data_IF_515740471507
#
_entry.id   IF_515740471507
#
_cell.length_a   1.000
_cell.length_b   1.000
_cell.length_c   1.000
_cell.angle_alpha   90.00
_cell.angle_beta   90.00
_cell.angle_gamma   90.00
#
_symmetry.space_group_name_H-M   'P 1'
#
loop_
_entity.id
_entity.type
_entity.pdbx_description
1 polymer ?
#
# COMPACT_ATOMS: atom_id res chain seq x y z
N UNK A 1 0.56 29.04 -2.13
CA UNK A 1 1.59 28.12 -1.56
C UNK A 1 1.14 27.36 -0.67
N UNK A 2 2.08 26.34 -0.89
CA UNK A 2 1.60 25.51 0.52
C UNK A 2 1.88 25.60 2.03
N UNK A 3 0.74 25.30 3.00
CA UNK A 3 1.34 25.41 4.39
C UNK A 3 1.83 24.14 4.43
N UNK A 4 3.08 24.26 6.16
CA UNK A 4 3.11 23.18 6.43
C UNK A 4 2.83 21.94 6.66
N UNK A 5 3.05 21.19 6.33
CA UNK A 5 2.22 19.53 6.83
C UNK A 5 2.54 19.73 8.36
N UNK A 6 1.36 19.81 9.14
CA UNK A 6 1.74 18.93 10.66
C UNK A 6 1.30 18.02 10.61
N UNK A 7 2.70 16.78 10.30
CA UNK A 7 1.73 15.34 10.50
C UNK A 7 2.13 14.39 11.16
N UNK A 8 1.36 13.58 11.50
CA UNK A 8 1.85 12.69 12.64
C UNK A 8 1.25 11.38 12.01
N UNK A 9 1.35 10.05 12.39
CA UNK A 9 0.81 8.83 12.66
C UNK A 9 0.37 8.40 13.29
N UNK A 10 -0.53 7.26 12.61
CA UNK A 10 -1.46 6.36 13.55
C UNK A 10 -1.08 5.16 13.57
N UNK A 11 -0.95 3.92 13.92
CA UNK A 11 -0.57 2.88 14.04
C UNK A 11 -2.11 2.22 14.58
N UNK A 12 -2.91 1.47 13.67
CA UNK A 12 -4.28 1.50 13.44
C UNK A 12 -4.36 -0.03 12.89
N UNK A 13 -5.72 -0.92 12.66
CA UNK A 13 -6.23 -1.98 11.99
C UNK A 13 -7.11 -1.70 10.71
N UNK A 14 -7.86 -2.51 9.84
CA UNK A 14 -8.41 -2.97 8.80
C UNK A 14 -9.55 -2.43 9.11
N UNK A 15 -10.19 -2.39 10.23
CA UNK A 15 -11.84 -1.61 11.07
C UNK A 15 -11.43 -0.21 10.98
N UNK A 16 -10.84 0.32 11.53
CA UNK A 16 -10.34 2.23 11.27
C UNK A 16 -10.89 2.81 10.00
N UNK A 17 -12.65 3.83 10.52
CA UNK A 17 -13.16 4.35 9.71
C UNK A 17 -12.34 5.28 8.91
N UNK A 18 -11.19 6.08 9.16
CA UNK A 18 -10.60 6.88 8.40
C UNK A 18 -9.59 6.31 7.13
N UNK A 19 -9.32 4.89 7.73
CA UNK A 19 -8.92 3.69 6.70
C UNK A 19 -9.71 3.08 5.65
N UNK A 20 -10.35 3.58 5.93
CA UNK A 20 -11.98 2.66 4.92
C UNK A 20 -12.14 4.13 4.21
N UNK A 21 -12.25 5.18 4.37
CA UNK A 21 -12.85 6.12 3.86
C UNK A 21 -11.49 6.66 2.69
N UNK A 22 -10.36 6.85 3.30
CA UNK A 22 -8.66 6.19 2.00
C UNK A 22 -9.27 5.17 0.95
N UNK A 23 -9.32 4.48 1.51
CA UNK A 23 -9.51 2.98 0.68
C UNK A 23 -10.41 3.07 -0.47
N UNK A 24 -11.78 4.41 0.18
CA UNK A 24 -13.03 4.49 -1.14
C UNK A 24 -12.45 5.00 -2.08
N UNK A 25 -11.59 5.71 -1.10
CA UNK A 25 -11.17 7.38 -2.35
C UNK A 25 -10.07 6.68 -3.61
N UNK A 26 -8.98 5.69 -2.98
CA UNK A 26 -8.64 4.52 -3.76
C UNK A 26 -8.96 4.24 -4.54
N UNK A 27 -10.32 2.86 -4.62
CA UNK A 27 -11.30 2.62 -5.29
C UNK A 27 -11.83 3.18 -6.54
N UNK A 28 -12.07 4.00 -5.90
CA UNK A 28 -12.93 5.47 -6.99
C UNK A 28 -11.58 5.90 -8.24
N UNK A 29 -10.67 6.14 -7.66
CA UNK A 29 -9.44 6.72 -8.77
C UNK A 29 -8.96 5.39 -9.74
N UNK A 30 -9.08 4.06 -9.10
CA UNK A 30 -9.07 2.70 -9.90
C UNK A 30 -10.23 3.20 -10.81
N UNK A 31 -11.26 3.08 -10.52
CA UNK A 31 -12.48 2.79 -11.20
C UNK A 31 -12.73 3.71 -12.34
N UNK A 32 -11.93 5.30 -12.22
CA UNK A 32 -11.92 6.41 -13.12
C UNK A 32 -10.71 5.67 -14.19
N UNK A 33 -10.23 4.83 -13.77
CA UNK A 33 -9.02 4.76 -15.21
C UNK A 33 -8.97 3.62 -15.40
N UNK A 34 -9.59 2.21 -14.82
CA UNK A 34 -9.61 1.00 -15.76
C UNK A 34 -11.19 0.83 -15.52
N UNK A 35 -12.21 1.35 -15.66
CA UNK A 35 -13.69 1.26 -15.26
C UNK A 35 -14.00 -0.50 -14.97
N UNK A 36 -14.92 -0.87 -15.59
CA UNK A 36 -15.33 -2.78 -15.42
C UNK A 36 -14.27 -3.63 -14.87
N UNK A 37 -13.17 -3.29 -15.28
CA UNK A 37 -11.80 -4.14 -14.82
C UNK A 37 -11.24 -4.13 -13.43
N UNK A 38 -12.10 -2.60 -12.65
CA UNK A 38 -11.99 -3.11 -11.17
C UNK A 38 -12.53 -4.35 -10.57
N UNK A 39 -13.88 -4.77 -11.18
CA UNK A 39 -14.18 -5.76 -10.64
C UNK A 39 -13.59 -7.03 -10.45
N UNK A 40 -12.44 -7.10 -11.03
CA UNK A 40 -11.67 -8.05 -11.59
C UNK A 40 -10.67 -8.21 -10.06
N UNK A 41 -10.75 -7.24 -9.38
CA UNK A 41 -9.71 -7.27 -8.39
C UNK A 41 -10.77 -7.19 -6.71
N UNK A 42 -11.92 -6.85 -7.55
CA UNK A 42 -12.63 -6.64 -5.78
C UNK A 42 -11.65 -7.64 -4.64
N UNK A 43 -12.19 -8.89 -4.87
CA UNK A 43 -12.32 -10.13 -4.10
C UNK A 43 -10.56 -10.26 -3.66
N UNK A 44 -9.36 -9.78 -4.63
CA UNK A 44 -8.16 -9.42 -3.82
C UNK A 44 -7.98 -8.41 -2.67
N UNK A 45 -8.95 -7.41 -2.82
CA UNK A 45 -8.70 -6.45 -2.18
C UNK A 45 -9.90 -6.16 -0.47
N UNK A 46 -10.43 -7.38 -0.45
CA UNK A 46 -11.72 -7.61 0.73
C UNK A 46 -10.71 -7.43 1.72
N UNK A 47 -11.13 -6.75 3.32
CA UNK A 47 -10.51 -6.93 4.49
C UNK A 47 -11.29 -8.03 5.36
N UNK A 48 -10.97 -9.12 4.48
CA UNK A 48 -11.54 -10.47 5.45
C UNK A 48 -10.25 -10.92 6.36
N UNK A 49 -9.12 -10.58 6.47
CA UNK A 49 -7.87 -10.97 7.01
C UNK A 49 -7.67 -9.68 8.11
N UNK A 50 -7.01 -9.61 9.02
CA UNK A 50 -6.07 -8.57 9.51
C UNK A 50 -4.93 -7.76 9.11
N UNK A 51 -5.33 -6.58 9.20
CA UNK A 51 -4.20 -5.72 8.24
C UNK A 51 -3.57 -4.91 9.63
N UNK A 52 -2.53 -4.85 9.32
CA UNK A 52 -1.75 -3.53 10.22
C UNK A 52 -2.04 -2.47 9.77
N UNK A 53 -1.95 -1.27 10.01
CA UNK A 53 -2.86 0.19 9.17
C UNK A 53 -1.90 1.04 10.02
N UNK A 54 -1.25 2.04 8.86
CA UNK A 54 -0.75 3.27 9.40
C UNK A 54 -1.14 4.15 8.46
N UNK A 55 -1.41 5.31 9.28
CA UNK A 55 -2.29 6.50 9.00
C UNK A 55 -1.41 7.48 8.75
N UNK A 56 -1.53 8.46 7.77
CA UNK A 56 -0.45 9.52 8.23
C UNK A 56 -2.25 10.97 8.05
N UNK A 57 -1.54 11.77 9.43
CA UNK A 57 -2.76 13.01 9.56
C UNK A 57 -2.08 14.30 9.13
N UNK A 58 -2.87 15.23 8.70
CA UNK A 58 -2.33 16.65 8.74
C UNK A 58 -3.46 17.20 9.15
N UNK A 59 -2.77 17.44 10.94
CA UNK A 59 -3.92 18.59 11.76
C UNK A 59 -4.54 17.43 11.91
N UNK A 60 -4.61 16.40 12.24
CA UNK A 60 -6.12 15.62 12.26
C UNK A 60 -6.72 15.62 11.88
N UNK A 61 -6.45 15.26 10.12
CA UNK A 61 -7.26 15.22 9.31
C UNK A 61 -6.52 14.06 8.27
N UNK A 62 -7.48 12.91 8.00
CA UNK A 62 -6.70 11.07 7.30
C UNK A 62 -5.94 12.17 6.47
N UNK A 63 -4.76 11.87 5.74
CA UNK A 63 -4.73 12.16 4.40
C UNK A 63 -3.91 11.16 3.27
N UNK A 64 -3.72 9.53 4.18
CA UNK A 64 -2.50 8.91 3.51
C UNK A 64 -2.98 8.15 4.54
N UNK A 65 -2.61 6.81 3.55
CA UNK A 65 -2.21 5.12 4.08
C UNK A 65 -1.48 4.70 3.59
N UNK A 66 -1.18 3.32 4.86
CA UNK A 66 -0.06 2.36 3.64
C UNK A 66 -0.97 0.86 5.25
N UNK A 67 -0.96 -0.45 4.55
CA UNK A 67 -1.16 -1.08 5.35
C UNK A 67 -0.61 -2.65 4.93
N UNK A 68 -0.58 -3.32 5.43
CA UNK A 68 -0.22 -5.07 5.37
C UNK A 68 -0.48 -5.85 6.09
N UNK A 69 -0.78 -7.43 5.55
CA UNK A 69 -1.00 -8.44 5.53
C UNK A 69 0.04 -9.52 5.52
N UNK A 70 -0.49 -10.35 6.80
CA UNK A 70 0.90 -11.59 6.86
C UNK A 70 0.19 -12.29 5.74
N UNK A 71 1.40 -13.03 4.53
CA UNK A 71 0.93 -13.71 4.02
C UNK A 71 1.13 -15.38 4.54
N UNK A 72 2.41 -16.04 5.44
CA UNK A 72 3.06 -16.70 6.06
C UNK A 72 4.02 -16.61 7.12
N UNK A 73 4.32 -17.74 7.36
CA UNK A 73 5.54 -17.10 8.84
C UNK A 73 6.82 -16.17 8.24
N UNK A 74 6.78 -16.36 6.84
CA UNK A 74 8.06 -15.40 6.34
C UNK A 74 7.77 -13.95 5.60
N UNK A 75 6.68 -14.06 5.37
CA UNK A 75 6.61 -12.94 4.91
C UNK A 75 5.11 -12.43 4.83
N UNK A 76 5.14 -10.73 4.01
CA UNK A 76 4.02 -10.15 4.41
C UNK A 76 3.42 -9.78 3.11
N UNK A 77 2.31 -8.63 2.68
CA UNK A 77 2.43 -8.26 1.87
C UNK A 77 1.25 -6.70 2.32
N UNK A 78 2.50 -5.88 1.34
CA UNK A 78 1.22 -4.32 1.13
C UNK A 78 0.74 -3.94 0.44
N UNK A 79 -0.35 -3.68 0.94
CA UNK A 79 -1.40 -3.28 0.20
C UNK A 79 -2.34 -1.52 0.63
N UNK A 80 -3.00 -1.72 0.05
CA UNK A 80 -3.96 -0.22 -0.15
C UNK A 80 -2.81 0.83 0.74
N UNK A 81 -1.68 1.36 -0.83
CA UNK A 81 -0.88 2.49 -0.09
C UNK A 81 -1.34 3.25 -1.11
N UNK A 82 -1.69 4.39 -0.18
CA UNK A 82 -2.54 5.77 -0.86
C UNK A 82 -2.11 6.85 0.00
N UNK A 83 -2.24 8.16 -1.02
CA UNK A 83 -2.12 9.67 -0.45
C UNK A 83 -2.96 10.43 -1.38
N UNK A 84 -3.56 11.17 -0.71
CA UNK A 84 -4.46 11.82 -1.16
C UNK A 84 -3.87 13.00 -2.55
N UNK A 85 -4.38 13.30 -3.31
CA UNK A 85 -4.27 14.00 -4.62
C UNK A 85 -3.18 15.25 -4.47
N UNK A 86 -3.70 16.17 -3.39
CA UNK A 86 -2.87 16.93 -2.60
C UNK A 86 -1.63 17.36 -2.01
N UNK A 87 -1.81 16.26 -1.56
CA UNK A 87 -0.36 15.72 -0.86
C UNK A 87 0.81 14.74 -1.39
N UNK A 88 0.09 14.74 -2.33
CA UNK A 88 1.62 13.85 -3.34
C UNK A 88 2.35 14.32 -3.79
N UNK A 89 3.82 13.63 -3.84
CA UNK A 89 5.29 14.32 -4.33
C UNK A 89 5.87 14.50 -3.46
N UNK A 90 5.42 14.24 -2.22
CA UNK A 90 6.18 14.69 -0.84
C UNK A 90 6.84 13.54 0.06
N UNK A 91 6.90 12.36 -0.78
CA UNK A 91 7.48 11.90 0.25
C UNK A 91 6.78 11.09 1.54
N UNK A 92 5.40 11.00 1.77
CA UNK A 92 4.40 10.43 2.57
C UNK A 92 4.90 9.12 2.54
N UNK A 93 4.09 8.35 0.98
CA UNK A 93 4.06 6.96 0.88
C UNK A 93 5.45 6.33 1.01
N UNK A 94 6.50 6.86 1.03
CA UNK A 94 7.83 6.37 1.11
C UNK A 94 7.94 5.98 2.70
N UNK A 95 7.25 7.35 3.17
CA UNK A 95 7.67 7.42 4.80
C UNK A 95 6.77 6.59 5.80
N UNK A 96 5.65 6.49 5.15
CA UNK A 96 4.56 5.29 6.05
C UNK A 96 4.83 4.26 5.13
N UNK A 97 5.56 3.75 4.48
CA UNK A 97 5.83 2.19 4.21
C UNK A 97 7.54 1.87 5.07
N UNK A 98 8.25 2.55 4.99
CA UNK A 98 9.41 2.60 5.87
C UNK A 98 8.74 2.48 7.38
N UNK A 99 7.97 2.79 7.75
CA UNK A 99 7.48 3.17 9.11
C UNK A 99 6.88 1.30 9.37
N UNK A 100 6.61 1.02 8.74
CA UNK A 100 5.55 -0.25 8.60
C UNK A 100 6.95 -1.28 8.41
N UNK A 101 7.93 -1.36 7.67
CA UNK A 101 8.87 -2.35 6.76
C UNK A 101 9.68 -2.54 8.08
N UNK A 102 9.93 -1.44 9.58
CA UNK A 102 10.01 -1.65 10.65
C UNK A 102 9.69 -2.74 11.47
N UNK A 103 8.18 -2.31 11.25
CA UNK A 103 7.95 -3.25 12.00
C UNK A 103 7.76 -4.79 11.51
N UNK A 104 7.74 -4.84 10.57
CA UNK A 104 8.04 -6.28 9.55
C UNK A 104 9.44 -6.83 10.20
N UNK A 105 10.20 -6.20 10.27
CA UNK A 105 11.46 -6.52 10.47
C UNK A 105 11.64 -7.05 12.31
N UNK A 106 10.63 -6.15 12.97
CA UNK A 106 11.00 -6.25 14.40
C UNK A 106 10.41 -7.85 14.51
N UNK A 107 9.24 -8.22 13.60
CA UNK A 107 8.63 -9.60 14.07
C UNK A 107 8.68 -10.31 13.09
N UNK A 108 10.92 -10.26 12.83
CA UNK A 108 11.22 -11.60 12.13
C UNK A 108 10.89 -12.05 10.70
N UNK A 109 9.81 -10.92 9.69
CA UNK A 109 9.55 -11.56 8.46
C UNK A 109 10.77 -11.58 8.18
N UNK A 110 11.12 -12.17 6.88
CA UNK A 110 12.20 -12.25 5.97
C UNK A 110 12.28 -11.35 4.69
N UNK A 111 10.64 -11.03 4.47
CA UNK A 111 10.45 -10.16 3.04
C UNK A 111 9.22 -9.97 2.76
N UNK A 112 8.80 -8.75 2.09
CA UNK A 112 7.43 -8.09 1.81
C UNK A 112 7.47 -8.27 0.08
N UNK A 113 6.06 -8.58 -0.22
CA UNK A 113 5.59 -8.69 -1.65
C UNK A 113 4.74 -7.36 -1.46
N UNK A 114 4.68 -6.50 -2.81
CA UNK A 114 3.86 -6.11 -3.08
C UNK A 114 3.29 -5.73 -4.55
N UNK A 115 2.15 -6.15 -4.78
CA UNK A 115 1.50 -6.15 -5.89
C UNK A 115 0.77 -4.72 -6.44
N UNK A 116 1.11 -4.46 -7.10
CA UNK A 116 0.65 -3.34 -8.17
C UNK A 116 0.47 -3.39 -9.85
N UNK A 117 -0.30 -2.55 -10.25
CA UNK A 117 -0.58 -2.87 -12.02
C UNK A 117 0.61 -2.13 -13.02
N UNK A 118 0.66 -3.20 -13.74
CA UNK A 118 1.93 -3.30 -15.01
C UNK A 118 2.32 -2.11 -15.30
N UNK A 119 0.99 -0.96 -15.34
CA UNK A 119 1.63 0.45 -16.50
C UNK A 119 1.82 2.47 -14.96
N UNK A 120 1.28 1.37 -13.42
CA UNK A 120 1.41 2.28 -12.89
C UNK A 120 2.70 2.76 -12.15
N UNK A 121 3.17 3.58 -13.43
CA UNK A 121 4.51 4.17 -12.97
C UNK A 121 4.95 4.72 -12.11
N UNK A 122 4.18 5.91 -11.28
CA UNK A 122 4.62 6.45 -9.51
C UNK A 122 4.91 5.37 -8.91
N UNK A 123 3.94 4.35 -8.94
CA UNK A 123 3.93 3.52 -8.01
C UNK A 123 5.34 2.44 -7.85
N UNK A 124 5.39 2.07 -9.34
CA UNK A 124 6.52 1.20 -9.72
C UNK A 124 8.46 1.90 -9.09
N UNK A 125 8.35 3.46 -9.46
CA UNK A 125 9.00 3.97 -9.12
C UNK A 125 9.61 4.44 -7.22
N UNK A 126 8.61 4.49 -6.79
CA UNK A 126 8.21 4.56 -5.32
C UNK A 126 8.59 3.11 -4.69
N UNK A 127 8.26 2.10 -5.51
CA UNK A 127 9.08 0.50 -4.61
C UNK A 127 10.20 0.60 -4.84
N UNK A 128 10.42 0.26 -6.30
CA UNK A 128 11.57 0.46 -6.65
C UNK A 128 13.00 1.48 -6.06
N UNK A 129 12.54 2.85 -5.29
CA UNK A 129 13.47 3.58 -4.35
C UNK A 129 13.58 2.83 -3.22
N UNK A 130 12.32 2.15 -2.44
CA UNK A 130 12.12 1.45 -1.30
C UNK A 130 13.30 0.23 -1.32
N UNK A 131 13.54 -0.02 -2.48
CA UNK A 131 14.60 -0.93 -2.30
C UNK A 131 13.86 -2.43 -3.05
N UNK A 132 12.84 -2.53 -3.39
CA UNK A 132 12.17 -3.68 -3.73
C UNK A 132 12.22 -3.67 -5.45
N UNK A 133 12.35 -5.24 -5.88
CA UNK A 133 12.88 -5.68 -7.38
C UNK A 133 11.77 -6.25 -7.74
N UNK A 134 11.53 -6.58 -9.14
CA UNK A 134 10.62 -7.61 -10.06
C UNK A 134 10.90 -8.80 -9.49
N UNK A 135 10.00 -9.61 -9.07
CA UNK A 135 9.80 -11.07 -8.69
C UNK A 135 8.54 -11.75 -9.58
N UNK A 136 9.09 -12.93 -9.82
CA UNK A 136 7.88 -13.56 -10.08
C UNK A 136 6.52 -13.54 -9.90
N UNK A 137 5.20 -13.48 -10.37
CA UNK A 137 3.72 -13.42 -9.95
C UNK A 137 3.63 -14.60 -8.83
N UNK A 138 2.75 -14.23 -8.44
CA UNK A 138 2.54 -15.20 -6.80
C UNK A 138 0.83 -15.45 -6.68
N UNK A 139 0.51 -16.52 -6.22
CA UNK A 139 -0.78 -16.41 -5.51
C UNK A 139 -1.83 -16.58 -6.71
N UNK A 140 -2.92 -16.16 -6.77
CA UNK A 140 -4.19 -15.85 -7.80
C UNK A 140 -3.76 -14.74 -8.91
N UNK A 141 -2.51 -13.88 -8.79
CA UNK A 141 -1.84 -12.94 -10.01
C UNK A 141 -0.63 -14.11 -10.80
N UNK A 142 -0.68 -15.32 -10.49
CA UNK A 142 0.26 -15.72 -11.94
C UNK A 142 -0.37 -15.95 -13.09
N UNK A 143 0.39 -15.34 -14.12
CA UNK A 143 -0.08 -15.20 -15.70
C UNK A 143 -1.39 -13.79 -15.43
N UNK A 144 -1.27 -13.38 -14.62
CA UNK A 144 -1.63 -11.44 -15.06
C UNK A 144 -0.95 -10.85 -15.58
N UNK A 145 -0.91 -10.39 -16.96
CA UNK A 145 -0.80 -9.01 -17.59
C UNK A 145 -0.23 -8.01 -16.53
N UNK A 146 -1.39 -7.62 -16.24
CA UNK A 146 -1.91 -6.46 -16.09
C UNK A 146 -1.49 -5.96 -14.74
N UNK A 147 -0.58 -7.18 -13.99
CA UNK A 147 0.17 -6.73 -12.67
C UNK A 147 1.26 -7.31 -12.84
N UNK A 148 2.32 -6.14 -11.90
CA UNK A 148 3.76 -6.96 -11.52
C UNK A 148 3.67 -7.29 -10.22
N UNK A 149 4.14 -8.28 -9.53
CA UNK A 149 4.88 -8.22 -7.98
C UNK A 149 6.77 -7.86 -7.96
N UNK A 150 6.20 -6.98 -7.03
CA UNK A 150 7.70 -7.05 -6.00
C UNK A 150 8.26 -7.32 -5.38
N UNK A 151 9.47 -7.52 -4.68
CA UNK A 151 9.69 -8.21 -3.66
C UNK A 151 10.85 -7.49 -3.24
N UNK A 152 11.08 -7.20 -1.74
CA UNK A 152 11.95 -7.13 -0.77
C UNK A 152 12.42 -7.64 0.40
N UNK A 153 13.84 -8.12 0.07
CA UNK A 153 14.65 -9.20 1.54
C UNK A 153 15.12 -8.03 2.06
N UNK A 154 14.42 -8.62 3.97
CA UNK A 154 15.22 -7.75 5.12
C UNK A 154 15.92 -8.38 5.70
N UNK A 155 16.49 -9.55 4.96
CA UNK A 155 17.69 -10.21 5.74
C UNK A 155 18.44 -11.04 4.52
#
# INVERSE_FOLDING_TARGET
>A
MMGVIVMETVLTNEKDERFLELVRELDRGYYERIGDELSKYDQYNEFNKPHVVLLALDSGQPIACASYRVLDEDSVEFKRVYVKKAFRKRGIAYCLIRELEKLVMKDDFSFSIIVTGAHNVPAIRLYEKLGYHMTDDFGQFIGDDSVICMRKEFM
#
